data_IF_330241553527
#
_entry.id   IF_330241553527
#
_cell.length_a   1.000
_cell.length_b   1.000
_cell.length_c   1.000
_cell.angle_alpha   90.00
_cell.angle_beta   90.00
_cell.angle_gamma   90.00
#
_symmetry.space_group_name_H-M   'P 1'
#
loop_
_entity.id
_entity.type
_entity.pdbx_description
1 polymer ?
#
# COMPACT_ATOMS: atom_id res chain seq x y z
N UNK A 1 34.14 25.11 -41.62
CA UNK A 1 32.68 24.88 -41.98
C UNK A 1 33.02 23.39 -41.93
N UNK A 2 32.47 22.74 -40.93
CA UNK A 2 32.36 21.29 -40.59
C UNK A 2 31.80 21.43 -39.83
N UNK A 3 30.30 21.02 -39.86
CA UNK A 3 29.32 20.78 -38.50
C UNK A 3 29.08 19.42 -38.38
N UNK A 4 29.49 19.52 -36.78
CA UNK A 4 29.34 18.28 -36.62
C UNK A 4 28.98 18.63 -34.60
N UNK A 5 28.44 17.93 -33.79
CA UNK A 5 28.08 17.49 -32.85
C UNK A 5 26.64 16.97 -32.24
N UNK A 6 26.66 15.92 -32.11
CA UNK A 6 25.44 15.10 -31.65
C UNK A 6 25.52 15.39 -30.33
N UNK A 7 24.29 16.19 -30.08
CA UNK A 7 24.06 16.07 -28.59
C UNK A 7 22.90 14.97 -27.74
N UNK A 8 24.07 14.03 -26.88
CA UNK A 8 23.11 12.83 -26.32
C UNK A 8 22.71 13.88 -25.79
N UNK A 9 21.32 13.51 -25.07
CA UNK A 9 20.61 13.59 -23.58
C UNK A 9 19.85 12.69 -22.82
N UNK A 10 20.07 11.20 -22.93
CA UNK A 10 19.09 10.51 -22.55
C UNK A 10 19.18 11.18 -20.73
N UNK A 11 18.62 11.42 -19.89
CA UNK A 11 18.44 11.92 -18.95
C UNK A 11 17.11 11.26 -18.38
N UNK A 12 16.96 10.13 -17.41
CA UNK A 12 16.43 10.28 -16.67
C UNK A 12 15.55 9.20 -16.71
N UNK A 13 15.63 7.97 -16.58
CA UNK A 13 14.90 6.73 -16.18
C UNK A 13 14.82 6.74 -14.71
N UNK A 14 13.76 7.57 -13.97
CA UNK A 14 13.27 8.17 -12.44
C UNK A 14 12.92 6.48 -12.34
N UNK A 15 13.76 5.36 -11.82
CA UNK A 15 13.75 4.23 -11.23
C UNK A 15 13.26 4.70 -9.96
N UNK A 16 12.03 4.24 -9.18
CA UNK A 16 11.72 3.61 -7.87
C UNK A 16 12.36 4.18 -7.15
N UNK A 17 12.95 5.11 -6.52
CA UNK A 17 14.29 5.01 -5.42
C UNK A 17 13.41 4.80 -3.97
N UNK A 18 12.44 4.41 -3.99
CA UNK A 18 11.44 4.01 -2.70
C UNK A 18 11.28 2.57 -2.17
N UNK A 19 11.79 1.80 -3.12
CA UNK A 19 11.02 0.53 -3.32
C UNK A 19 12.20 -0.30 -2.54
N UNK A 20 13.29 -0.08 -2.16
CA UNK A 20 14.61 -0.93 -1.63
C UNK A 20 14.60 -1.13 -0.33
N UNK A 21 13.61 -0.38 0.77
CA UNK A 21 13.36 -0.09 2.24
C UNK A 21 12.41 -1.30 2.52
N UNK A 22 12.01 -1.82 1.67
CA UNK A 22 10.74 -2.34 2.58
C UNK A 22 10.72 -4.28 2.46
N UNK A 23 12.06 -4.63 2.08
CA UNK A 23 12.45 -6.47 2.16
C UNK A 23 12.94 -6.34 3.57
N UNK A 24 12.50 -5.56 4.75
CA UNK A 24 13.03 -6.39 6.12
C UNK A 24 12.17 -7.78 6.54
N UNK A 25 12.96 -8.73 5.95
CA UNK A 25 12.58 -10.27 5.94
C UNK A 25 11.63 -9.93 7.44
N UNK A 26 10.34 -10.41 7.34
CA UNK A 26 9.17 -10.93 8.11
C UNK A 26 9.32 -11.43 9.28
N UNK A 27 10.74 -12.29 9.65
CA UNK A 27 11.13 -13.23 10.57
C UNK A 27 12.38 -12.35 11.38
N UNK A 28 12.38 -11.01 11.03
CA UNK A 28 13.71 -10.62 11.59
C UNK A 28 13.49 -9.07 12.66
N UNK A 29 11.76 -9.13 12.56
CA UNK A 29 11.26 -7.62 13.36
C UNK A 29 10.93 -8.65 14.75
N UNK A 30 12.05 -8.27 15.70
CA UNK A 30 11.40 -8.45 16.97
C UNK A 30 10.78 -7.59 17.74
N UNK A 31 9.83 -7.99 18.68
CA UNK A 31 9.52 -6.78 19.89
C UNK A 31 8.16 -6.24 19.32
N UNK A 32 7.41 -7.02 17.94
CA UNK A 32 6.39 -6.70 17.54
C UNK A 32 5.19 -7.86 17.85
N UNK A 33 5.52 -9.01 18.22
CA UNK A 33 5.23 -10.24 17.92
C UNK A 33 4.05 -10.25 18.68
N UNK A 34 3.57 -10.17 20.26
CA UNK A 34 2.87 -9.78 20.91
C UNK A 34 1.30 -9.13 20.02
N UNK A 35 2.05 -8.19 19.81
CA UNK A 35 0.92 -7.09 19.23
C UNK A 35 0.12 -7.54 17.90
N UNK A 36 0.96 -7.96 17.64
CA UNK A 36 0.93 -8.79 15.98
C UNK A 36 -0.07 -9.98 16.07
N UNK A 37 0.46 -11.06 16.89
CA UNK A 37 -0.51 -11.94 17.47
C UNK A 37 -2.18 -11.65 17.78
N UNK A 38 -2.42 -10.83 18.16
CA UNK A 38 -3.07 -9.91 18.75
C UNK A 38 -4.23 -9.54 17.55
N UNK A 39 -3.65 -9.07 16.56
CA UNK A 39 -4.12 -8.68 15.47
C UNK A 39 -4.43 -9.33 14.53
N UNK A 40 -3.91 -10.69 14.15
CA UNK A 40 -3.88 -11.54 13.75
C UNK A 40 -5.21 -13.00 13.91
N UNK A 41 -5.19 -12.94 15.28
CA UNK A 41 -6.37 -13.31 15.78
C UNK A 41 -7.63 -12.74 16.06
N UNK A 42 -7.79 -11.42 15.57
CA UNK A 42 -8.73 -10.84 15.49
C UNK A 42 -9.42 -10.95 14.16
N UNK A 43 -8.41 -10.78 13.27
CA UNK A 43 -8.42 -11.24 11.68
C UNK A 43 -9.12 -12.54 11.31
N UNK A 44 -8.83 -13.35 12.44
CA UNK A 44 -9.04 -14.86 12.07
C UNK A 44 -10.71 -15.19 12.79
N UNK A 45 -11.30 -14.36 13.20
CA UNK A 45 -12.14 -14.57 14.47
C UNK A 45 -13.52 -14.54 13.43
N UNK A 46 -14.13 -15.51 13.03
CA UNK A 46 -15.21 -15.96 12.24
C UNK A 46 -17.14 -14.90 13.08
N UNK A 47 -16.53 -14.53 14.17
CA UNK A 47 -17.88 -13.89 14.92
C UNK A 47 -18.32 -12.67 14.42
N UNK A 48 -17.65 -12.01 13.93
CA UNK A 48 -17.78 -10.60 13.28
C UNK A 48 -17.48 -10.50 11.50
N UNK A 49 -18.41 -10.09 11.36
CA UNK A 49 -18.09 -9.86 9.52
C UNK A 49 -17.29 -8.47 8.91
N UNK A 50 -16.84 -7.77 10.41
CA UNK A 50 -16.70 -6.46 9.87
C UNK A 50 -15.31 -5.52 11.33
N UNK A 51 -13.93 -5.76 10.79
CA UNK A 51 -13.63 -4.78 12.05
C UNK A 51 -12.35 -3.72 11.58
N UNK A 52 -12.44 -2.70 12.34
CA UNK A 52 -11.73 -1.68 12.27
C UNK A 52 -10.57 -1.96 13.80
N UNK A 53 -9.41 -1.26 12.95
CA UNK A 53 -8.69 -1.75 14.02
C UNK A 53 -7.35 -0.62 13.85
N UNK A 54 -7.29 0.16 15.22
CA UNK A 54 -6.65 1.05 15.41
C UNK A 54 -5.32 1.14 15.48
N UNK A 55 -4.25 1.46 15.36
CA UNK A 55 -2.98 1.04 16.01
C UNK A 55 -2.49 2.53 16.58
N UNK A 56 -1.63 2.84 17.67
CA UNK A 56 -1.66 4.44 18.07
C UNK A 56 -0.55 3.94 19.40
N UNK A 57 -0.12 5.21 19.72
CA UNK A 57 1.32 5.00 20.39
C UNK A 57 1.81 6.07 19.73
N UNK A 58 3.46 6.47 20.81
CA UNK A 58 4.86 7.12 20.34
C UNK A 58 4.87 7.30 19.15
N UNK A 59 5.76 8.53 18.22
CA UNK A 59 6.46 8.42 17.40
C UNK A 59 7.77 7.60 17.64
N UNK A 60 7.86 7.00 16.36
CA UNK A 60 9.08 6.35 16.83
C UNK A 60 9.41 4.49 17.41
N UNK A 61 7.75 4.52 17.51
CA UNK A 61 8.11 2.97 18.24
C UNK A 61 7.51 1.65 17.27
N UNK A 62 7.13 2.40 16.21
CA UNK A 62 6.91 0.75 14.83
C UNK A 62 5.54 0.64 14.34
N UNK A 63 4.77 1.49 14.82
CA UNK A 63 3.44 1.20 14.61
C UNK A 63 3.21 1.13 12.82
N UNK A 64 3.74 1.96 11.98
CA UNK A 64 3.54 1.59 10.94
C UNK A 64 4.08 0.38 10.16
N UNK A 65 5.33 -0.50 11.00
CA UNK A 65 6.44 -1.58 11.10
C UNK A 65 5.11 -2.61 11.37
N UNK A 66 4.24 -2.60 12.47
CA UNK A 66 3.47 -3.85 12.78
C UNK A 66 2.22 -3.57 11.77
N UNK A 67 1.70 -2.48 11.42
CA UNK A 67 0.51 -2.46 10.56
C UNK A 67 1.12 -3.04 9.12
N UNK A 68 2.18 -2.57 8.27
CA UNK A 68 2.73 -3.35 7.15
C UNK A 68 3.30 -4.63 7.85
N UNK A 69 3.96 -4.76 8.92
CA UNK A 69 4.13 -6.63 8.55
C UNK A 69 3.09 -7.68 8.61
N UNK A 70 1.97 -7.02 9.46
CA UNK A 70 0.37 -7.70 9.31
C UNK A 70 -0.04 -8.02 7.90
N UNK A 71 -0.01 -6.83 7.18
CA UNK A 71 -0.84 -6.45 6.28
C UNK A 71 0.41 -7.82 4.75
N UNK A 72 1.24 -7.82 5.14
CA UNK A 72 2.11 -8.67 4.36
C UNK A 72 2.15 -10.04 4.45
N UNK A 73 1.33 -10.52 5.62
CA UNK A 73 1.60 -11.94 5.98
C UNK A 73 0.00 -12.23 5.53
N UNK A 74 -0.93 -11.09 5.71
CA UNK A 74 -2.08 -11.76 5.49
C UNK A 74 -1.94 -11.93 4.11
N UNK A 75 -1.61 -11.20 3.38
CA UNK A 75 -1.44 -10.78 1.83
C UNK A 75 -0.95 -12.53 1.24
N UNK A 76 0.08 -13.14 2.35
CA UNK A 76 1.01 -13.92 1.28
C UNK A 76 0.41 -15.32 2.03
N UNK A 77 -0.38 -15.59 2.94
CA UNK A 77 -1.41 -16.43 3.36
C UNK A 77 -2.59 -16.42 3.04
N UNK A 78 -3.22 -15.28 2.01
CA UNK A 78 -3.96 -15.20 1.19
C UNK A 78 -5.64 -15.63 1.99
N UNK A 79 -5.61 -14.74 3.25
CA UNK A 79 -6.55 -15.04 4.38
C UNK A 79 -7.56 -13.92 3.66
N UNK A 80 -7.65 -13.30 2.93
CA UNK A 80 -8.81 -12.40 1.99
C UNK A 80 -8.57 -12.25 0.79
N UNK A 81 -9.65 -12.34 0.00
CA UNK A 81 -9.83 -12.00 -1.83
C UNK A 81 -8.79 -10.97 -2.47
N UNK A 82 -9.02 -10.14 -1.14
CA UNK A 82 -8.57 -8.77 -1.87
C UNK A 82 -7.69 -7.91 -0.63
N UNK A 83 -6.76 -6.75 -1.18
CA UNK A 83 -5.93 -6.02 -0.25
C UNK A 83 -5.60 -4.72 -0.72
N UNK A 84 -5.64 -3.45 0.06
CA UNK A 84 -5.32 -2.41 -0.46
C UNK A 84 -4.59 -2.04 0.86
N UNK A 85 -3.42 -1.19 0.36
CA UNK A 85 -2.40 -0.15 0.86
C UNK A 85 -2.36 0.99 0.78
N UNK A 86 -2.97 2.07 1.86
CA UNK A 86 -3.12 4.03 1.53
C UNK A 86 -2.22 4.53 2.25
N UNK A 87 -1.52 5.25 1.85
CA UNK A 87 -1.12 6.47 2.48
C UNK A 87 -1.97 7.51 2.35
N UNK A 88 -2.65 8.54 3.42
CA UNK A 88 -3.49 9.63 3.26
C UNK A 88 -2.52 10.84 4.20
N UNK A 89 -2.66 11.48 2.93
CA UNK A 89 -1.81 12.78 3.33
C UNK A 89 -3.12 13.98 4.26
N UNK A 90 -2.41 14.79 4.98
CA UNK A 90 -3.57 15.53 5.91
C UNK A 90 -4.03 16.57 5.01
N UNK A 91 -3.61 16.79 4.18
CA UNK A 91 -4.85 17.67 2.73
C UNK A 91 -5.10 16.27 1.91
N UNK A 92 -6.24 16.00 1.71
CA UNK A 92 -6.68 14.52 0.54
C UNK A 92 -8.24 15.33 0.28
N UNK A 93 -8.37 14.74 -1.04
CA UNK A 93 -10.00 14.59 -1.46
C UNK A 93 -10.36 13.62 -1.27
N UNK A 94 -11.52 13.16 -1.35
CA UNK A 94 -12.30 12.14 -1.07
C UNK A 94 -12.49 11.27 -2.16
N UNK A 95 -12.85 11.85 -2.82
CA UNK A 95 -13.08 11.27 -4.08
C UNK A 95 -11.91 10.56 -4.54
N UNK A 96 -10.76 10.79 -4.47
CA UNK A 96 -9.27 10.24 -5.28
C UNK A 96 -9.09 9.10 -4.12
N UNK A 97 -9.15 9.89 -3.04
CA UNK A 97 -9.14 8.42 -1.59
C UNK A 97 -10.15 7.12 -2.15
N UNK A 98 -11.16 7.50 -2.57
CA UNK A 98 -12.02 6.66 -2.72
C UNK A 98 -11.55 5.64 -3.89
N UNK A 99 -11.50 6.86 -4.69
CA UNK A 99 -10.45 5.59 -6.29
C UNK A 99 -9.38 5.23 -6.19
N UNK A 100 -8.39 5.39 -5.01
CA UNK A 100 -7.31 4.96 -5.02
C UNK A 100 -7.68 3.38 -4.29
N UNK A 101 -8.30 3.47 -3.18
CA UNK A 101 -9.15 2.40 -2.85
C UNK A 101 -9.02 1.59 -3.69
N UNK A 102 -10.61 1.26 -3.87
CA UNK A 102 -11.09 0.89 -5.36
C UNK A 102 -10.07 0.32 -6.28
N UNK A 103 -9.85 1.10 -7.17
CA UNK A 103 -8.25 0.61 -7.94
C UNK A 103 -7.18 -0.49 -7.19
N UNK A 104 -6.79 -0.41 -5.67
CA UNK A 104 -5.80 -1.05 -5.28
C UNK A 104 -6.57 -2.39 -4.74
N UNK A 105 -7.87 -2.72 -4.49
CA UNK A 105 -8.51 -3.52 -4.65
C UNK A 105 -9.16 -4.39 -6.21
N UNK A 106 -8.93 -4.05 -6.96
CA UNK A 106 -9.37 -4.49 -8.35
C UNK A 106 -8.02 -4.93 -9.00
N UNK A 107 -7.04 -4.57 -8.24
CA UNK A 107 -5.08 -5.21 -8.47
C UNK A 107 -5.55 -6.15 -8.24
N UNK A 108 -5.79 -6.32 -6.20
CA UNK A 108 -5.72 -7.62 -5.72
C UNK A 108 -6.18 -8.28 -6.13
N UNK A 109 -7.27 -8.14 -6.67
CA UNK A 109 -8.37 -9.55 -7.21
C UNK A 109 -7.79 -10.00 -8.43
N UNK A 110 -6.85 -9.06 -8.77
CA UNK A 110 -6.36 -9.47 -10.44
C UNK A 110 -7.57 -9.09 -11.56
N UNK A 111 -8.52 -8.71 -11.08
CA UNK A 111 -9.82 -8.07 -11.90
C UNK A 111 -9.38 -7.10 -12.59
N UNK A 112 -10.70 -6.74 -13.70
CA UNK A 112 -10.48 -5.93 -14.67
C UNK A 112 -10.64 -4.64 -14.30
N UNK A 113 -9.96 -3.02 -14.13
CA UNK A 113 -10.72 -2.39 -13.62
C UNK A 113 -11.79 -1.84 -15.01
N UNK A 114 -12.83 -1.21 -13.65
CA UNK A 114 -13.87 -0.99 -14.73
C UNK A 114 -13.76 0.77 -15.11
N UNK A 115 -14.11 0.55 -16.84
CA UNK A 115 -13.94 1.40 -17.40
C UNK A 115 -14.25 3.40 -16.89
N UNK A 116 -14.99 3.62 -16.03
CA UNK A 116 -15.79 4.28 -15.40
C UNK A 116 -15.13 5.08 -14.32
N UNK A 117 -14.13 4.03 -13.78
CA UNK A 117 -13.14 5.18 -12.80
C UNK A 117 -11.93 5.11 -13.30
N UNK A 118 -11.75 5.54 -14.94
CA UNK A 118 -11.21 6.09 -15.83
C UNK A 118 -11.73 7.79 -16.19
N UNK A 119 -12.43 7.94 -16.21
CA UNK A 119 -12.73 8.90 -17.49
C UNK A 119 -13.80 10.21 -15.91
N UNK A 120 -13.74 9.70 -15.09
CA UNK A 120 -14.23 11.78 -14.94
C UNK A 120 -13.06 12.86 -14.61
N UNK A 121 -13.12 13.47 -15.51
CA UNK A 121 -12.51 14.63 -15.92
C UNK A 121 -13.58 15.31 -15.45
N UNK A 122 -13.24 16.50 -14.77
CA UNK A 122 -13.64 17.92 -13.84
C UNK A 122 -13.88 18.54 -14.58
N UNK A 123 -15.29 18.19 -15.24
CA UNK A 123 -16.42 19.49 -16.04
C UNK A 123 -16.09 20.48 -14.54
N UNK A 124 -15.12 21.77 -14.92
CA UNK A 124 -15.61 22.78 -14.02
C UNK A 124 -15.41 24.22 -15.19
#
# INVERSE_FOLDING_TARGET
>A
MTIGNNSNNDNGQISRFAESSHFKLENEIIGIEENRNLIENWLADNETSQYVIAVWGMAGVGKTTLATNVYNRQKKDCCFNSFAWISVTQTYNINDLLRNIILNLYEGMMEAIPQSLNTMEYDI
#
